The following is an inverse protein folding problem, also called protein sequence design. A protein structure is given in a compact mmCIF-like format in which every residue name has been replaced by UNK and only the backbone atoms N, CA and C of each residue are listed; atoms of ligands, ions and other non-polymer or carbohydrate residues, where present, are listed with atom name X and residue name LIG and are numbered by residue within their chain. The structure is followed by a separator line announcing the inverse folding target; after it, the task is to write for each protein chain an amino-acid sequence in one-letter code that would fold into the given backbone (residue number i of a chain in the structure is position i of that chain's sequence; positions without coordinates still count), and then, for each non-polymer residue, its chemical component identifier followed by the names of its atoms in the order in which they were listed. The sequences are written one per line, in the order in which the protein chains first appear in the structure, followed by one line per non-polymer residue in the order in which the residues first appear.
data_IF_984121540632
#
_entry.id   IF_984121540632
#
_cell.length_a   1.000
_cell.length_b   1.000
_cell.length_c   1.000
_cell.angle_alpha   90.00
_cell.angle_beta   90.00
_cell.angle_gamma   90.00
#
_symmetry.space_group_name_H-M   'P 1'
#
loop_
_entity.id
_entity.type
_entity.pdbx_description
1 polymer ?
#
# COMPACT_ATOMS: atom_id res chain seq x y z
N UNK A 1 24.36 6.53 -17.71
CA UNK A 1 23.62 5.38 -17.94
C UNK A 1 23.55 4.44 -18.47
N UNK A 2 24.17 3.18 -18.31
CA UNK A 2 23.47 2.42 -19.91
C UNK A 2 22.86 1.06 -18.15
N UNK A 3 21.75 -0.16 -19.40
CA UNK A 3 21.08 -0.67 -18.91
C UNK A 3 22.15 -1.72 -18.00
N UNK A 4 23.33 -1.86 -18.14
CA UNK A 4 24.75 -2.44 -18.23
C UNK A 4 25.12 -2.65 -16.59
N UNK A 5 24.71 -0.39 -16.23
CA UNK A 5 24.87 0.06 -14.80
C UNK A 5 23.81 -0.38 -13.64
N UNK A 6 23.10 -1.21 -14.09
CA UNK A 6 21.82 -1.86 -13.24
C UNK A 6 21.79 -3.51 -12.86
N UNK A 7 23.10 -4.32 -13.85
CA UNK A 7 23.21 -5.62 -12.92
C UNK A 7 24.38 -5.22 -11.87
N UNK A 8 24.39 -6.41 -11.23
CA UNK A 8 23.12 -7.13 -10.70
C UNK A 8 21.93 -6.76 -10.14
N UNK A 9 21.79 -5.45 -9.79
CA UNK A 9 20.38 -5.01 -8.70
C UNK A 9 19.30 -5.21 -9.57
N UNK A 10 19.10 -4.95 -10.48
CA UNK A 10 17.63 -5.16 -11.40
C UNK A 10 17.96 -5.83 -12.58
N UNK A 11 19.08 -6.29 -12.82
CA UNK A 11 19.17 -7.86 -13.91
C UNK A 11 20.03 -8.80 -13.14
N UNK A 12 19.91 -9.56 -12.87
CA UNK A 12 20.25 -10.69 -12.58
C UNK A 12 21.60 -11.46 -13.78
N UNK A 13 21.39 -10.79 -15.14
CA UNK A 13 22.20 -11.25 -16.33
C UNK A 13 21.64 -10.68 -17.14
N UNK A 14 22.37 -9.75 -18.49
CA UNK A 14 21.95 -9.32 -19.29
C UNK A 14 21.84 -9.90 -20.12
N UNK A 15 22.54 -11.82 -20.12
CA UNK A 15 22.75 -12.46 -20.88
C UNK A 15 21.30 -13.49 -20.31
N UNK A 16 20.03 -14.05 -21.22
CA UNK A 16 19.09 -14.63 -21.08
C UNK A 16 19.16 -16.40 -20.97
N UNK A 17 20.32 -17.00 -20.21
CA UNK A 17 20.81 -18.08 -20.57
C UNK A 17 19.54 -19.10 -19.52
N UNK A 18 19.33 -18.89 -18.52
CA UNK A 18 19.17 -19.68 -17.38
C UNK A 18 17.99 -20.02 -17.78
N UNK A 19 17.10 -21.08 -17.96
CA UNK A 19 15.78 -21.71 -18.01
C UNK A 19 15.29 -21.50 -16.51
N UNK A 20 15.69 -21.51 -15.48
CA UNK A 20 14.92 -21.09 -14.48
C UNK A 20 15.19 -20.16 -14.02
N UNK A 21 15.95 -18.92 -14.38
CA UNK A 21 16.37 -17.11 -13.93
C UNK A 21 14.74 -16.46 -13.67
N UNK A 22 13.20 -17.02 -13.61
CA UNK A 22 12.40 -16.52 -13.90
C UNK A 22 11.93 -17.12 -12.28
N UNK A 23 11.86 -18.18 -12.20
CA UNK A 23 11.88 -19.24 -10.43
C UNK A 23 12.68 -18.01 -9.79
N UNK A 24 13.83 -18.22 -10.03
CA UNK A 24 14.71 -17.54 -8.91
C UNK A 24 14.41 -16.60 -8.67
N UNK A 25 13.98 -15.27 -9.61
CA UNK A 25 14.08 -14.05 -9.62
C UNK A 25 12.76 -13.65 -8.79
N UNK A 26 11.79 -14.13 -9.63
CA UNK A 26 9.83 -13.81 -8.89
C UNK A 26 9.39 -14.56 -8.41
N UNK A 27 9.42 -15.72 -7.87
CA UNK A 27 8.94 -17.06 -7.29
C UNK A 27 9.37 -17.10 -5.91
N UNK A 28 10.57 -16.47 -5.79
CA UNK A 28 11.27 -16.96 -3.92
C UNK A 28 10.63 -16.13 -3.10
N UNK A 29 10.46 -14.91 -3.30
CA UNK A 29 9.59 -13.87 -2.12
C UNK A 29 8.00 -14.28 -2.46
N UNK A 30 7.49 -13.92 -1.24
CA UNK A 30 5.77 -14.30 -1.19
C UNK A 30 5.63 -12.62 -0.27
N UNK A 31 4.45 -12.17 -0.92
CA UNK A 31 3.73 -10.85 -0.21
C UNK A 31 2.53 -11.20 -0.04
N UNK A 32 1.57 -11.04 -0.77
CA UNK A 32 -0.38 -11.54 -0.31
C UNK A 32 -0.30 -12.91 -0.19
N UNK A 33 0.43 -14.11 -0.39
CA UNK A 33 0.54 -15.57 -0.66
C UNK A 33 1.14 -16.27 0.56
N UNK A 34 1.09 -17.15 1.31
CA UNK A 34 2.18 -17.69 2.14
C UNK A 34 2.78 -18.78 1.66
N UNK A 35 2.56 -19.30 0.94
CA UNK A 35 3.19 -20.58 -0.21
C UNK A 35 2.53 -20.53 -1.35
N UNK A 36 3.59 -20.50 -2.81
CA UNK A 36 2.76 -20.30 -4.03
C UNK A 36 3.03 -21.88 -4.38
N UNK A 37 1.93 -22.88 -4.08
CA UNK A 37 1.89 -23.76 -4.83
C UNK A 37 1.79 -23.78 -6.38
N UNK A 38 2.41 -23.10 -6.91
CA UNK A 38 2.41 -23.15 -8.30
C UNK A 38 3.60 -24.10 -8.98
N UNK A 39 2.91 -24.63 -10.45
CA UNK A 39 3.77 -25.17 -11.35
C UNK A 39 4.63 -24.54 -11.75
N UNK A 40 5.78 -24.86 -11.33
CA UNK A 40 7.09 -24.34 -11.82
C UNK A 40 7.40 -24.07 -13.22
N UNK A 41 7.46 -22.57 -14.08
CA UNK A 41 7.57 -22.67 -15.04
C UNK A 41 8.41 -22.11 -15.90
N UNK A 42 9.69 -22.33 -16.50
CA UNK A 42 10.80 -22.21 -17.51
C UNK A 42 10.35 -21.32 -18.84
N UNK A 43 10.86 -19.80 -18.82
CA UNK A 43 10.54 -19.12 -19.71
C UNK A 43 11.76 -19.14 -20.53
N UNK A 44 12.06 -19.57 -21.87
CA UNK A 44 13.16 -19.86 -22.48
C UNK A 44 13.45 -18.24 -22.52
N UNK A 45 14.80 -17.28 -22.11
CA UNK A 45 15.07 -16.41 -22.90
C UNK A 45 14.94 -15.05 -21.82
N UNK A 46 14.06 -15.69 -20.87
CA UNK A 46 13.62 -14.69 -20.09
C UNK A 46 14.54 -13.44 -19.09
N UNK A 47 14.18 -12.40 -19.28
CA UNK A 47 15.54 -11.48 -18.27
C UNK A 47 14.36 -10.50 -17.65
N UNK A 48 14.44 -10.49 -16.56
CA UNK A 48 14.07 -9.31 -15.29
C UNK A 48 13.10 -7.86 -16.16
N UNK A 49 12.33 -7.62 -15.89
CA UNK A 49 11.95 -6.14 -16.21
C UNK A 49 12.38 -5.40 -17.79
N UNK A 50 13.15 -7.05 -18.67
CA UNK A 50 13.24 -6.23 -20.09
C UNK A 50 12.13 -6.64 -20.67
N UNK A 51 10.96 -5.24 -21.48
CA UNK A 51 9.97 -6.04 -22.20
C UNK A 51 10.16 -6.45 -22.88
N UNK A 52 9.33 -7.20 -23.91
CA UNK A 52 9.06 -7.95 -25.22
C UNK A 52 9.04 -6.66 -26.29
N UNK A 53 8.40 -6.00 -25.84
CA UNK A 53 8.06 -4.54 -26.83
C UNK A 53 8.64 -3.26 -26.40
N UNK A 54 9.61 -2.65 -27.07
CA UNK A 54 10.14 -1.65 -26.66
C UNK A 54 8.93 -0.25 -26.03
N UNK A 55 9.47 -0.10 -24.74
CA UNK A 55 8.10 1.09 -24.27
C UNK A 55 9.22 2.46 -24.49
N UNK A 56 8.24 3.39 -24.71
CA UNK A 56 8.76 4.63 -24.88
C UNK A 56 7.89 5.67 -23.99
N UNK A 57 8.34 6.07 -23.04
CA UNK A 57 7.41 7.40 -21.95
C UNK A 57 8.56 8.34 -21.51
N UNK A 58 7.65 9.53 -21.24
CA UNK A 58 7.91 10.27 -20.69
C UNK A 58 7.90 11.62 -19.53
N UNK A 59 7.74 12.57 -19.05
CA UNK A 59 7.06 13.03 -18.08
C UNK A 59 6.99 14.36 -18.57
N UNK A 60 5.97 15.07 -19.07
CA UNK A 60 5.32 16.44 -19.83
C UNK A 60 6.37 17.25 -19.49
N UNK A 61 5.64 17.64 -17.78
CA UNK A 61 6.86 18.62 -17.14
C UNK A 61 8.17 18.50 -17.66
N UNK A 62 9.02 17.61 -17.27
CA UNK A 62 10.57 17.23 -17.36
C UNK A 62 10.92 17.83 -19.17
N UNK A 63 10.12 17.04 -20.12
CA UNK A 63 10.47 17.69 -21.17
C UNK A 63 10.07 19.14 -21.73
N UNK A 64 9.06 19.97 -21.16
CA UNK A 64 8.69 21.18 -21.36
C UNK A 64 9.84 22.44 -20.46
N UNK A 65 10.74 21.35 -19.35
CA UNK A 65 11.74 22.08 -18.63
C UNK A 65 13.11 22.45 -18.98
N UNK A 66 13.40 21.19 -20.35
CA UNK A 66 14.96 21.37 -20.79
C UNK A 66 14.90 20.83 -22.00
N UNK A 67 15.75 21.88 -22.61
CA UNK A 67 15.86 22.30 -23.68
C UNK A 67 16.40 21.14 -24.54
N UNK A 68 16.99 20.56 -24.14
CA UNK A 68 18.37 19.07 -23.97
C UNK A 68 16.81 18.31 -24.27
N UNK A 69 15.50 18.10 -23.73
CA UNK A 69 14.94 16.72 -23.47
C UNK A 69 15.03 15.52 -23.41
N UNK A 70 15.85 15.54 -22.49
CA UNK A 70 16.76 14.14 -22.48
C UNK A 70 15.97 12.89 -21.94
N UNK A 71 15.95 11.80 -22.85
CA UNK A 71 14.99 10.74 -22.42
C UNK A 71 15.11 9.82 -21.47
N UNK A 72 14.78 9.43 -20.22
CA UNK A 72 15.96 8.72 -19.13
C UNK A 72 15.76 7.53 -19.47
N UNK A 73 16.61 6.44 -19.17
CA UNK A 73 16.81 5.02 -19.50
C UNK A 73 15.52 4.48 -18.61
N UNK A 74 14.99 4.73 -17.39
CA UNK A 74 13.94 4.05 -16.88
C UNK A 74 12.51 4.17 -17.00
N UNK A 75 12.26 5.10 -18.12
CA UNK A 75 11.18 5.26 -18.52
C UNK A 75 10.94 4.69 -19.87
N UNK A 76 12.03 3.78 -20.19
CA UNK A 76 11.21 3.25 -21.20
C UNK A 76 11.94 1.13 -20.59
N UNK A 77 11.60 1.22 -19.51
CA UNK A 77 11.38 0.26 -18.56
C UNK A 77 10.35 0.07 -18.05
N UNK A 78 8.91 -0.92 -17.79
CA UNK A 78 8.16 -0.99 -17.04
C UNK A 78 8.11 -0.69 -15.81
N UNK A 79 9.36 -0.21 -14.86
CA UNK A 79 9.30 0.02 -13.48
C UNK A 79 8.72 1.01 -12.39
N UNK A 80 8.23 1.87 -13.24
CA UNK A 80 7.41 3.09 -12.71
C UNK A 80 6.16 3.22 -13.82
N UNK A 81 5.62 4.37 -13.09
CA UNK A 81 4.03 4.96 -14.22
C UNK A 81 4.09 6.16 -13.53
N UNK A 82 4.76 7.40 -12.85
CA UNK A 82 4.99 8.29 -12.87
C UNK A 82 6.32 9.22 -12.36
N UNK A 83 6.66 10.59 -12.80
CA UNK A 83 7.99 10.87 -12.80
C UNK A 83 8.16 11.47 -10.80
N UNK A 84 9.17 11.19 -10.79
CA UNK A 84 10.04 11.01 -9.28
C UNK A 84 9.89 12.58 -8.61
N UNK A 85 10.16 13.65 -10.00
CA UNK A 85 10.38 14.58 -9.67
C UNK A 85 8.81 15.52 -9.36
N UNK A 86 8.01 15.15 -10.27
CA UNK A 86 6.98 16.04 -10.95
C UNK A 86 5.60 15.35 -10.54
N UNK A 87 5.35 14.12 -9.92
CA UNK A 87 4.12 13.31 -9.15
C UNK A 87 3.36 12.90 -10.21
N UNK A 88 3.67 13.25 -11.78
CA UNK A 88 2.50 13.25 -12.71
C UNK A 88 3.33 11.76 -13.72
N UNK A 89 1.71 10.89 -14.40
CA UNK A 89 1.89 10.25 -15.18
C UNK A 89 3.27 9.86 -16.27
N UNK A 90 3.70 9.00 -16.84
CA UNK A 90 4.41 9.13 -17.73
C UNK A 90 3.82 9.06 -19.13
N UNK A 91 3.40 9.88 -19.66
CA UNK A 91 2.76 9.91 -21.38
C UNK A 91 3.57 8.84 -22.54
N UNK A 92 3.22 8.35 -23.08
CA UNK A 92 3.54 8.10 -24.61
C UNK A 92 4.35 8.61 -25.40
N UNK A 93 5.29 8.11 -25.49
CA UNK A 93 6.22 9.19 -26.46
C UNK A 93 7.24 8.33 -27.68
N UNK A 94 7.31 8.98 -28.61
CA UNK A 94 8.79 8.43 -29.82
C UNK A 94 9.80 9.07 -29.22
N UNK A 95 10.42 7.84 -29.06
CA UNK A 95 12.34 8.10 -28.57
C UNK A 95 12.78 7.41 -28.30
N UNK A 96 14.46 7.51 -28.38
CA UNK A 96 15.11 6.75 -27.85
C UNK A 96 15.87 6.97 -26.54
N UNK A 97 16.86 6.32 -26.35
CA UNK A 97 17.69 6.43 -24.99
C UNK A 97 18.42 7.80 -25.24
N UNK A 98 18.16 8.55 -24.53
CA UNK A 98 18.84 10.13 -24.25
C UNK A 98 18.08 10.92 -25.51
N UNK A 99 17.29 10.62 -26.51
CA UNK A 99 17.10 11.41 -27.37
C UNK A 99 15.13 11.35 -27.40
N UNK A 100 14.55 12.36 -27.20
CA UNK A 100 12.87 12.65 -27.38
C UNK A 100 12.68 13.06 -28.83
N UNK A 101 11.73 12.21 -29.59
CA UNK A 101 11.63 12.67 -30.31
C UNK A 101 10.15 13.71 -30.59
N UNK A 102 8.76 12.94 -30.17
CA UNK A 102 7.79 13.26 -30.43
C UNK A 102 6.62 12.82 -29.27
N UNK A 103 5.68 13.19 -29.16
CA UNK A 103 4.14 12.75 -28.35
C UNK A 103 3.57 11.42 -29.12
N UNK A 104 3.31 10.52 -28.70
CA UNK A 104 2.07 9.53 -29.19
C UNK A 104 0.84 9.99 -29.21
N UNK A 105 0.09 10.88 -28.20
CA UNK A 105 -0.71 11.61 -28.09
C UNK A 105 -0.51 13.79 -28.56
N UNK A 106 -1.63 13.38 -28.77
CA UNK A 106 -1.64 15.40 -28.89
C UNK A 106 -1.96 15.79 -27.56
N UNK A 107 -3.26 15.03 -27.16
CA UNK A 107 -3.00 15.38 -25.36
C UNK A 107 -1.84 15.20 -24.45
N UNK A 108 -1.06 15.96 -23.76
CA UNK A 108 0.32 15.91 -23.20
C UNK A 108 -0.27 16.53 -21.91
N UNK A 109 -1.08 16.86 -21.36
CA UNK A 109 -1.67 17.85 -20.36
C UNK A 109 -1.54 16.55 -19.12
N UNK A 110 -0.50 16.81 -18.15
CA UNK A 110 -0.22 16.38 -16.80
C UNK A 110 -0.87 15.71 -16.03
N UNK A 111 -1.15 14.64 -16.08
CA UNK A 111 -2.31 14.16 -15.30
C UNK A 111 -1.40 13.94 -13.69
N UNK A 112 -1.74 14.02 -12.74
CA UNK A 112 -1.82 13.42 -11.22
C UNK A 112 -1.21 12.06 -11.39
N UNK A 113 -0.35 11.77 -10.74
CA UNK A 113 -0.32 10.10 -10.20
C UNK A 113 -0.96 10.31 -8.95
N UNK A 114 -1.81 8.94 -8.35
CA UNK A 114 -2.63 8.81 -6.98
C UNK A 114 -1.35 8.92 -6.23
N UNK A 115 -1.42 8.79 -4.71
CA UNK A 115 -0.63 8.56 -3.70
C UNK A 115 0.32 7.39 -3.74
N UNK A 116 -0.52 6.82 -3.80
CA UNK A 116 0.47 4.76 -4.03
C UNK A 116 0.94 4.76 -4.87
N UNK A 117 0.95 5.36 -6.29
CA UNK A 117 1.72 5.26 -7.46
C UNK A 117 2.88 5.95 -6.94
N UNK A 118 2.83 7.21 -6.49
CA UNK A 118 4.00 8.32 -6.49
C UNK A 118 5.02 7.87 -5.47
N UNK A 119 4.01 6.84 -3.99
CA UNK A 119 5.04 6.13 -3.62
C UNK A 119 6.07 5.05 -3.75
N UNK A 120 5.48 4.24 -4.33
CA UNK A 120 5.94 3.00 -5.17
C UNK A 120 6.89 3.37 -6.17
N UNK A 121 6.79 4.66 -6.78
CA UNK A 121 7.97 4.74 -8.13
C UNK A 121 8.77 6.19 -7.30
N UNK A 122 8.66 6.19 -6.53
CA UNK A 122 9.92 7.45 -5.69
C UNK A 122 10.88 6.15 -4.61
N UNK A 123 10.13 4.90 -4.69
CA UNK A 123 10.76 3.83 -4.02
C UNK A 123 11.49 3.21 -5.06
N UNK A 124 11.08 3.17 -6.11
CA UNK A 124 11.59 2.63 -7.76
C UNK A 124 12.73 3.30 -7.98
N UNK A 125 12.75 4.44 -7.76
CA UNK A 125 13.89 5.81 -8.27
C UNK A 125 14.75 5.79 -6.73
N UNK A 126 14.74 5.85 -5.73
CA UNK A 126 15.58 6.07 -4.33
C UNK A 126 16.43 4.27 -4.86
N UNK A 127 15.97 3.26 -5.54
CA UNK A 127 16.40 1.82 -5.66
C UNK A 127 17.82 2.68 -6.63
N UNK A 128 17.00 2.77 -7.86
CA UNK A 128 18.12 3.15 -8.73
C UNK A 128 19.22 4.10 -8.85
N UNK A 129 19.23 5.25 -7.77
CA UNK A 129 19.77 6.30 -7.32
C UNK A 129 20.93 6.35 -6.34
N UNK A 130 20.38 5.53 -5.13
CA UNK A 130 21.02 5.24 -4.17
C UNK A 130 21.57 3.95 -3.98
N UNK A 131 21.10 2.55 -4.91
CA UNK A 131 21.34 1.04 -4.82
C UNK A 131 20.27 0.81 -2.92
N UNK A 132 19.62 1.21 -2.99
CA UNK A 132 18.57 1.56 -1.75
C UNK A 132 17.46 1.70 -1.58
N UNK A 133 16.51 1.21 -0.59
CA UNK A 133 15.03 1.64 -0.76
C UNK A 133 14.53 2.03 0.87
N UNK A 134 13.87 2.67 1.56
CA UNK A 134 13.19 2.69 2.76
C UNK A 134 11.82 2.12 2.59
N UNK A 135 12.24 1.20 3.46
CA UNK A 135 10.09 0.44 3.23
C UNK A 135 10.29 0.83 4.99
N UNK A 136 9.05 0.70 5.62
CA UNK A 136 8.15 1.30 6.68
C UNK A 136 9.17 0.99 8.00
N UNK A 137 9.50 -0.46 7.84
CA UNK A 137 10.76 -1.50 8.77
C UNK A 137 11.83 -0.89 8.91
N UNK A 138 12.22 -0.96 7.93
CA UNK A 138 13.68 -1.19 7.35
C UNK A 138 14.17 -0.27 5.87
N UNK A 139 15.70 -0.58 5.91
CA UNK A 139 15.77 -0.38 4.59
C UNK A 139 16.24 -1.78 3.94
N UNK A 140 16.47 -1.82 2.51
CA UNK A 140 16.60 -2.84 1.77
C UNK A 140 17.38 -2.49 0.74
N UNK A 141 17.78 -3.39 0.28
CA UNK A 141 18.85 -2.97 -1.11
C UNK A 141 18.23 -3.00 -2.50
N UNK A 142 18.86 -2.56 -3.44
CA UNK A 142 17.76 -2.67 -4.56
C UNK A 142 17.86 -3.35 -4.72
N UNK A 143 18.46 -4.24 -5.01
CA UNK A 143 17.89 -6.12 -5.84
C UNK A 143 16.47 -6.46 -5.11
N UNK A 144 16.69 -6.30 -4.07
CA UNK A 144 15.31 -7.25 -2.86
C UNK A 144 14.57 -6.28 -3.11
N UNK A 145 13.86 -5.11 -3.34
CA UNK A 145 13.14 -4.38 -3.87
C UNK A 145 12.60 -4.81 -5.18
N UNK A 146 13.32 -4.50 -6.14
CA UNK A 146 13.01 -4.76 -7.39
C UNK A 146 12.41 -6.36 -8.08
N UNK A 147 12.91 -7.47 -7.03
CA UNK A 147 12.33 -8.91 -6.72
C UNK A 147 11.28 -8.64 -5.41
N UNK A 148 10.62 -7.99 -4.96
CA UNK A 148 9.92 -8.08 -4.11
C UNK A 148 8.13 -7.26 -4.96
N UNK A 149 8.96 -6.26 -5.73
CA UNK A 149 7.92 -5.75 -6.82
C UNK A 149 7.29 -6.51 -7.57
N UNK A 150 8.78 -7.24 -8.22
CA UNK A 150 8.67 -8.32 -9.30
C UNK A 150 7.43 -9.73 -9.11
N UNK A 151 7.95 -10.17 -7.53
CA UNK A 151 7.09 -11.17 -7.46
C UNK A 151 5.64 -10.82 -6.48
N UNK A 152 5.46 -9.27 -6.26
CA UNK A 152 3.88 -8.94 -5.81
C UNK A 152 3.34 -9.17 -7.38
N UNK A 153 3.89 -8.62 -8.60
CA UNK A 153 3.31 -8.88 -10.10
C UNK A 153 3.24 -10.29 -10.32
N UNK A 154 3.30 -11.09 -9.89
CA UNK A 154 3.53 -12.32 -10.08
C UNK A 154 2.15 -12.83 -9.18
N UNK A 155 2.32 -12.77 -7.93
CA UNK A 155 1.00 -13.26 -6.90
C UNK A 155 -0.12 -12.70 -7.48
N UNK A 156 -0.30 -11.01 -7.88
CA UNK A 156 -1.38 -10.40 -8.66
C UNK A 156 -1.73 -11.09 -9.67
N UNK A 157 -0.99 -11.77 -10.59
CA UNK A 157 -1.23 -12.87 -11.85
C UNK A 157 -1.71 -14.19 -11.10
N UNK A 158 -1.95 -14.59 -10.37
CA UNK A 158 -2.10 -15.80 -9.46
C UNK A 158 -3.94 -16.14 -9.77
N UNK A 159 -4.05 -17.38 -10.44
CA UNK A 159 -5.42 -17.98 -10.22
C UNK A 159 -5.83 -17.99 -8.64
N UNK A 160 -7.07 -17.68 -8.77
CA UNK A 160 -7.74 -17.65 -7.04
C UNK A 160 -7.62 -19.37 -6.53
N UNK A 161 -7.68 -20.11 -7.77
CA UNK A 161 -7.82 -21.69 -7.03
C UNK A 161 -6.36 -22.28 -6.96
N UNK A 162 -5.23 -21.18 -6.98
CA UNK A 162 -4.16 -21.57 -6.54
C UNK A 162 -3.61 -20.43 -5.76
N UNK A 163 -4.55 -19.77 -4.85
CA UNK A 163 -4.19 -18.76 -3.87
C UNK A 163 -4.26 -19.35 -2.24
N UNK A 164 -5.21 -20.19 -2.38
CA UNK A 164 -5.43 -21.18 -0.85
C UNK A 164 -5.71 -19.93 -0.11
N UNK A 165 -5.37 -19.82 1.55
CA UNK A 165 -5.75 -18.83 2.63
C UNK A 165 -5.88 -17.58 2.06
N UNK A 166 -4.24 -16.81 0.74
CA UNK A 166 -4.07 -15.60 0.41
C UNK A 166 -4.99 -15.24 -0.49
N UNK A 167 -6.10 -15.71 -1.03
CA UNK A 167 -7.26 -15.32 -1.69
C UNK A 167 -7.66 -14.66 -1.57
N UNK A 168 -8.04 -13.90 -0.16
CA UNK A 168 -8.82 -12.94 0.46
C UNK A 168 -8.16 -11.42 0.51
N UNK A 169 -6.81 -11.98 0.44
CA UNK A 169 -5.84 -10.51 0.00
C UNK A 169 -6.12 -10.30 -1.31
N UNK A 170 -5.51 -11.03 -1.66
CA UNK A 170 -6.38 -10.63 -3.51
C UNK A 170 -7.01 -10.33 -3.84
N UNK A 171 -8.35 -10.90 -3.70
CA UNK A 171 -9.94 -10.11 -3.72
C UNK A 171 -10.15 -9.21 -3.00
N UNK A 172 -9.26 -8.62 -1.85
CA UNK A 172 -8.80 -7.30 -1.39
C UNK A 172 -8.33 -6.34 -2.51
N UNK A 173 -7.53 -6.52 -3.02
CA UNK A 173 -6.86 -5.96 -3.70
C UNK A 173 -7.60 -5.28 -5.15
N UNK A 174 -7.90 -6.72 -5.62
CA UNK A 174 -8.55 -6.22 -6.90
C UNK A 174 -10.21 -5.90 -6.67
N UNK A 175 -10.63 -6.13 -6.05
CA UNK A 175 -12.14 -5.21 -5.71
C UNK A 175 -11.70 -3.57 -4.93
N UNK A 176 -11.17 -3.56 -4.68
CA UNK A 176 -10.39 -1.73 -3.84
C UNK A 176 -10.38 -1.10 -5.47
N UNK A 177 -9.46 -2.00 -6.61
CA UNK A 177 -9.30 -1.15 -7.37
C UNK A 177 -10.85 -1.46 -8.42
N UNK A 178 -11.88 -1.99 -8.60
CA UNK A 178 -12.97 -2.01 -9.21
C UNK A 178 -12.75 -2.97 -10.78
N UNK A 179 -11.80 -3.93 -10.47
CA UNK A 179 -11.71 -4.89 -11.19
C UNK A 179 -11.48 -6.01 -11.14
N UNK A 180 -12.27 -6.89 -12.22
CA UNK A 180 -12.18 -8.54 -12.17
C UNK A 180 -10.56 -9.01 -11.68
N UNK A 181 -10.56 -10.42 -10.99
CA UNK A 181 -8.88 -10.54 -10.85
C UNK A 181 -8.55 -10.89 -11.91
N UNK A 182 -7.34 -10.79 -11.81
CA UNK A 182 -6.07 -10.58 -13.40
C UNK A 182 -6.26 -9.82 -13.84
N UNK A 183 -7.49 -8.46 -14.03
CA UNK A 183 -8.21 -8.04 -14.74
C UNK A 183 -8.65 -9.00 -15.92
N UNK A 184 -9.71 -10.08 -15.79
CA UNK A 184 -10.21 -10.68 -16.56
C UNK A 184 -9.18 -11.20 -17.30
N UNK A 185 -7.84 -11.17 -16.91
CA UNK A 185 -7.01 -12.67 -18.19
C UNK A 185 -6.92 -13.82 -17.68
N UNK A 186 -7.55 -15.03 -18.68
CA UNK A 186 -7.34 -16.18 -18.45
C UNK A 186 -5.90 -16.79 -18.31
N UNK A 187 -5.35 -16.19 -19.37
CA UNK A 187 -4.15 -17.58 -19.69
C UNK A 187 -2.82 -15.87 -18.61
N UNK A 188 -2.06 -17.13 -18.17
CA UNK A 188 -1.14 -16.17 -17.37
C UNK A 188 0.38 -16.49 -18.53
N UNK A 189 1.12 -14.87 -18.30
CA UNK A 189 2.26 -14.65 -19.42
C UNK A 189 2.98 -14.04 -18.45
N UNK A 190 4.12 -13.84 -18.64
CA UNK A 190 5.08 -13.52 -17.62
C UNK A 190 4.96 -11.51 -17.64
N UNK A 191 5.20 -10.97 -16.76
CA UNK A 191 4.93 -9.38 -16.83
C UNK A 191 5.79 -9.27 -17.93
N UNK A 192 6.88 -9.05 -18.55
CA UNK A 192 7.35 -8.68 -19.38
C UNK A 192 6.65 -9.00 -21.01
N UNK A 193 6.21 -9.83 -20.75
CA UNK A 193 5.37 -10.62 -22.40
C UNK A 193 3.71 -9.45 -22.64
N UNK A 194 3.53 -9.35 -21.49
CA UNK A 194 2.37 -8.44 -21.31
C UNK A 194 2.61 -6.87 -22.35
N UNK A 195 1.22 -6.87 -23.03
CA UNK A 195 1.57 -5.35 -23.73
C UNK A 195 1.28 -4.53 -22.76
N UNK A 196 1.50 -2.87 -22.96
CA UNK A 196 2.17 -1.73 -22.30
C UNK A 196 0.79 -1.93 -21.49
N UNK A 197 -0.41 -1.28 -21.96
CA UNK A 197 -1.76 -1.36 -21.18
C UNK A 197 -1.75 -2.47 -20.13
N UNK A 198 -1.44 -3.50 -20.21
CA UNK A 198 -1.99 -4.45 -19.48
C UNK A 198 -0.71 -4.60 -18.19
N UNK A 199 0.41 -3.88 -18.43
CA UNK A 199 2.03 -3.63 -17.52
C UNK A 199 1.83 -2.35 -16.45
N UNK A 200 1.31 -1.46 -17.49
CA UNK A 200 0.56 -0.51 -16.46
C UNK A 200 -0.46 -0.44 -15.64
N UNK A 201 -1.44 -1.15 -15.98
CA UNK A 201 -2.45 -1.52 -14.59
C UNK A 201 -1.71 -2.85 -14.02
N UNK A 202 -1.10 -3.54 -14.51
CA UNK A 202 -0.77 -4.60 -13.31
C UNK A 202 0.41 -3.93 -12.39
N UNK A 203 1.44 -2.56 -12.46
CA UNK A 203 2.15 -1.98 -11.54
C UNK A 203 0.79 -0.73 -11.01
N UNK A 204 -0.29 -0.63 -11.15
CA UNK A 204 -0.76 0.24 -10.88
C UNK A 204 -1.81 -0.92 -9.51
N UNK A 205 -2.00 -1.65 -10.14
CA UNK A 205 -2.59 -2.02 -8.89
C UNK A 205 -1.33 -2.80 -7.72
N UNK A 206 -0.23 -3.22 -8.34
CA UNK A 206 0.93 -3.61 -7.42
C UNK A 206 1.21 -2.56 -6.48
N UNK A 207 0.75 -1.17 -6.92
CA UNK A 207 1.28 0.18 -5.85
C UNK A 207 0.15 0.41 -4.74
N UNK A 208 -1.57 -0.04 -5.19
CA UNK A 208 -2.46 -0.17 -4.48
C UNK A 208 -2.48 -1.07 -3.54
N UNK A 209 -1.86 -2.60 -4.07
CA UNK A 209 -1.34 -3.03 -3.18
C UNK A 209 -0.64 -3.28 -1.78
N UNK A 210 0.50 -2.23 -2.05
CA UNK A 210 1.62 -1.81 -1.00
C UNK A 210 0.87 -0.92 -0.36
N UNK A 211 0.01 0.21 -0.65
CA UNK A 211 -0.55 0.84 -0.31
C UNK A 211 -1.14 -0.18 0.75
N UNK A 212 -1.91 -0.96 0.78
CA UNK A 212 -3.12 -1.78 1.40
C UNK A 212 -2.62 -2.32 2.07
N UNK A 213 -1.60 -2.72 2.33
CA UNK A 213 -0.48 -3.49 3.33
C UNK A 213 -0.09 -2.44 4.31
N UNK A 214 0.37 -1.27 3.97
CA UNK A 214 1.03 -0.13 4.71
C UNK A 214 0.06 0.92 5.75
N UNK A 215 -1.01 0.32 4.86
CA UNK A 215 -2.06 1.03 5.92
C UNK A 215 -3.20 -0.10 6.77
N UNK A 216 -2.37 -1.20 6.95
CA UNK A 216 -3.11 -2.11 7.36
C UNK A 216 -4.12 -2.66 7.21
N UNK A 217 -4.50 -2.72 5.75
CA UNK A 217 -6.35 -2.60 4.98
C UNK A 217 -6.23 -4.42 4.53
N UNK A 218 -5.39 -4.82 4.35
CA UNK A 218 -5.10 -5.99 4.57
C UNK A 218 -4.05 -7.00 5.41
N UNK A 219 -4.22 -7.67 5.86
CA UNK A 219 -3.09 -8.41 6.00
C UNK A 219 -2.61 -9.84 5.57
N UNK A 220 -1.49 -9.38 4.44
CA UNK A 220 -1.26 -10.91 3.74
C UNK A 220 -0.27 -11.43 4.58
N UNK A 221 -0.21 -12.89 3.95
CA UNK A 221 -0.16 -14.03 5.04
C UNK A 221 1.74 -14.20 4.22
N UNK A 222 2.18 -13.48 3.21
CA UNK A 222 3.35 -13.95 2.60
C UNK A 222 4.29 -13.67 3.66
N UNK A 223 6.17 -14.08 3.76
CA UNK A 223 6.97 -14.00 4.16
C UNK A 223 7.32 -12.78 4.57
N UNK A 224 7.81 -11.60 3.33
CA UNK A 224 8.23 -10.73 2.91
C UNK A 224 7.01 -9.39 3.18
N UNK A 225 5.50 -9.78 3.54
CA UNK A 225 4.48 -8.82 4.08
C UNK A 225 5.24 -7.83 5.10
N UNK A 226 6.00 -8.34 6.04
CA UNK A 226 6.48 -7.64 7.11
C UNK A 226 7.30 -6.40 7.16
N UNK A 227 7.84 -6.55 5.83
CA UNK A 227 8.73 -5.12 4.95
C UNK A 227 8.02 -4.39 4.61
N UNK A 228 6.58 -4.28 4.60
CA UNK A 228 5.75 -3.34 4.18
C UNK A 228 4.62 -3.07 5.24
N UNK A 229 4.35 -3.40 6.41
CA UNK A 229 3.57 -3.45 7.22
C UNK A 229 4.45 -2.13 8.48
N UNK A 230 3.64 -1.24 8.95
CA UNK A 230 3.95 -0.33 9.79
C UNK A 230 4.97 -1.05 11.00
N UNK A 231 5.82 -0.19 11.24
CA UNK A 231 6.84 -0.62 12.24
C UNK A 231 6.40 -0.95 13.32
N UNK A 232 6.69 -1.30 14.76
CA UNK A 232 5.98 -1.44 15.89
C UNK A 232 7.07 -0.28 16.86
N UNK A 233 6.07 0.65 16.82
CA UNK A 233 6.50 2.08 17.25
C UNK A 233 5.85 3.13 15.91
N UNK A 234 5.50 2.86 14.85
CA UNK A 234 5.26 4.25 13.73
C UNK A 234 3.86 4.88 14.16
N UNK A 235 4.46 6.37 14.73
CA UNK A 235 3.39 7.07 15.28
C UNK A 235 2.02 6.95 14.58
N UNK A 236 0.69 6.69 15.30
CA UNK A 236 -0.34 6.35 15.17
C UNK A 236 -0.86 8.06 14.96
N UNK A 237 -0.72 8.57 13.45
CA UNK A 237 -0.41 10.08 13.43
C UNK A 237 -2.13 9.89 13.03
N UNK A 238 -2.89 11.30 13.31
CA UNK A 238 -4.39 11.01 12.58
C UNK A 238 -5.21 10.54 11.89
N UNK A 239 -4.04 10.73 10.61
CA UNK A 239 -4.51 10.74 9.51
C UNK A 239 -4.35 9.16 9.15
N UNK A 240 -3.53 8.13 10.19
CA UNK A 240 -3.58 6.83 10.20
C UNK A 240 -4.87 5.85 11.35
N UNK A 241 -5.10 6.83 12.36
CA UNK A 241 -6.18 6.53 12.88
C UNK A 241 -7.61 6.87 11.91
N UNK A 242 -7.59 7.43 11.03
CA UNK A 242 -8.72 8.14 10.29
C UNK A 242 -8.93 6.90 9.52
N UNK A 243 -8.07 6.18 8.93
CA UNK A 243 -7.82 5.30 7.63
C UNK A 243 -8.25 4.01 8.35
N UNK A 244 -7.90 3.99 9.27
CA UNK A 244 -8.60 2.61 10.17
C UNK A 244 -10.01 2.32 10.76
N UNK A 245 -10.27 3.66 11.27
CA UNK A 245 -11.41 4.06 11.78
C UNK A 245 -12.43 3.71 10.59
N UNK A 246 -12.50 4.40 9.56
CA UNK A 246 -13.03 4.59 8.37
C UNK A 246 -13.55 3.43 7.62
N UNK A 247 -12.48 2.07 8.17
CA UNK A 247 -12.94 0.79 7.52
C UNK A 247 -13.42 -0.16 8.38
N UNK A 248 -13.46 0.50 9.95
CA UNK A 248 -14.68 -0.58 10.87
C UNK A 248 -16.24 0.10 10.63
N UNK A 249 -16.37 1.01 10.10
CA UNK A 249 -17.89 1.52 9.87
C UNK A 249 -18.71 1.20 8.89
N UNK A 250 -19.50 0.39 8.75
CA UNK A 250 -20.52 0.16 7.12
C UNK A 250 -21.49 2.06 7.54
N UNK A 251 -22.14 1.68 6.81
CA UNK A 251 -23.38 3.07 6.41
C UNK A 251 -23.43 3.62 8.04
N UNK A 252 -23.37 4.71 8.10
CA UNK A 252 -23.65 5.47 9.47
C UNK A 252 -22.47 6.18 9.89
N UNK A 253 -21.69 6.41 8.91
CA UNK A 253 -20.29 6.93 9.59
C UNK A 253 -20.48 8.43 9.26
N UNK A 254 -21.27 9.42 8.34
CA UNK A 254 -21.52 10.56 8.02
C UNK A 254 -21.98 11.15 9.50
N UNK A 255 -22.96 10.86 10.49
CA UNK A 255 -23.59 11.04 11.39
C UNK A 255 -22.64 11.05 12.44
N UNK A 256 -21.67 9.62 12.72
CA UNK A 256 -20.98 9.59 13.80
C UNK A 256 -19.64 10.01 13.72
N UNK A 257 -19.39 10.73 12.37
CA UNK A 257 -18.12 11.57 12.15
C UNK A 257 -18.41 13.16 12.48
N UNK A 258 -19.93 13.69 12.36
CA UNK A 258 -20.31 15.32 12.51
C UNK A 258 -20.35 15.21 14.31
N UNK A 259 -20.54 13.97 15.27
CA UNK A 259 -20.50 13.98 16.53
C UNK A 259 -19.37 14.07 16.97
N UNK A 260 -18.55 13.43 16.37
CA UNK A 260 -17.06 13.68 16.68
C UNK A 260 -16.17 14.37 16.61
N UNK A 261 -16.18 15.21 15.42
CA UNK A 261 -15.80 16.28 14.89
C UNK A 261 -16.32 17.46 16.17
N UNK A 262 -17.97 17.27 15.88
CA UNK A 262 -18.55 18.83 16.86
C UNK A 262 -18.18 18.55 18.31
N UNK A 263 -17.39 17.15 19.05
CA UNK A 263 -17.02 16.65 20.02
C UNK A 263 -15.57 17.11 20.51
N UNK A 264 -14.68 17.23 19.29
CA UNK A 264 -13.47 17.98 19.10
C UNK A 264 -13.53 19.22 19.31
N UNK A 265 -14.17 20.11 18.26
CA UNK A 265 -14.24 21.19 17.97
C UNK A 265 -14.87 21.55 19.77
N UNK A 266 -16.03 21.26 20.19
CA UNK A 266 -16.22 21.81 21.18
C UNK A 266 -15.35 21.08 22.39
N UNK A 267 -14.42 19.82 22.87
CA UNK A 267 -13.16 19.93 23.47
C UNK A 267 -11.81 20.80 23.93
N UNK A 268 -11.80 21.58 21.89
CA UNK A 268 -11.02 22.81 22.24
C UNK A 268 -11.10 23.67 23.17
N UNK A 269 -12.55 24.08 23.49
CA UNK A 269 -13.00 25.26 24.50
C UNK A 269 -13.75 24.21 25.62
N UNK A 270 -14.12 22.72 25.93
CA UNK A 270 -14.60 22.61 27.03
C UNK A 270 -13.68 21.74 27.63
N UNK A 271 -13.36 21.65 29.04
CA UNK A 271 -12.68 21.18 29.60
C UNK A 271 -13.39 19.65 29.90
N UNK A 272 -14.77 19.77 30.01
CA UNK A 272 -15.49 18.67 30.27
C UNK A 272 -15.23 17.71 29.37
N UNK A 273 -15.66 18.24 27.99
CA UNK A 273 -15.75 17.35 26.66
C UNK A 273 -14.52 16.72 26.49
N UNK A 274 -13.18 17.44 26.67
CA UNK A 274 -12.12 17.24 26.52
C UNK A 274 -11.69 15.81 27.31
N UNK A 275 -12.26 15.74 29.04
CA UNK A 275 -11.86 14.94 30.00
C UNK A 275 -12.59 13.93 29.55
N UNK A 276 -13.91 13.88 28.79
CA UNK A 276 -14.61 12.65 28.66
C UNK A 276 -14.32 11.88 26.86
N UNK A 277 -13.46 13.13 25.86
CA UNK A 277 -13.27 12.01 25.00
C UNK A 277 -11.98 11.60 25.35
N UNK A 278 -10.95 12.03 26.02
CA UNK A 278 -9.65 11.77 26.17
C UNK A 278 -9.60 10.20 27.30
N UNK A 279 -10.67 10.29 28.53
CA UNK A 279 -10.86 8.99 28.84
C UNK A 279 -11.69 7.93 28.12
N UNK A 280 -12.51 7.87 27.30
CA UNK A 280 -12.60 7.36 26.11
C UNK A 280 -11.82 6.61 25.72
N UNK A 281 -10.76 7.26 24.70
CA UNK A 281 -10.02 7.51 24.05
C UNK A 281 -8.70 6.58 24.66
N UNK A 282 -8.28 6.57 26.06
CA UNK A 282 -7.57 5.99 27.15
C UNK A 282 -8.28 4.59 27.27
N UNK A 283 -9.08 4.04 27.42
CA UNK A 283 -9.47 3.45 28.00
C UNK A 283 -9.38 1.56 27.40
N UNK A 284 -8.95 1.64 26.24
CA UNK A 284 -8.44 0.45 25.93
C UNK A 284 -6.72 0.45 25.91
N UNK A 285 -6.06 1.35 26.64
CA UNK A 285 -4.37 1.62 26.89
C UNK A 285 -4.15 1.74 28.31
N UNK A 286 -4.83 1.32 29.36
CA UNK A 286 -4.31 1.79 30.58
C UNK A 286 -3.42 1.76 31.01
N UNK A 287 -2.27 0.41 30.96
CA UNK A 287 -1.71 0.19 31.00
C UNK A 287 -0.19 0.30 30.31
N UNK A 288 -0.28 1.01 29.47
CA UNK A 288 0.80 1.82 28.19
C UNK A 288 1.18 3.01 29.00
N UNK A 289 2.34 3.42 29.42
CA UNK A 289 2.34 5.10 29.46
C UNK A 289 2.83 5.42 28.24
N UNK A 290 4.10 4.87 27.45
CA UNK A 290 4.43 5.16 26.20
C UNK A 290 2.78 5.73 25.16
N UNK A 291 1.79 4.55 25.23
CA UNK A 291 0.93 4.64 24.38
C UNK A 291 -0.41 5.78 24.76
N UNK A 292 -0.05 6.36 26.22
CA UNK A 292 -0.92 8.04 26.84
C UNK A 292 0.00 8.80 26.47
N UNK A 293 0.78 8.90 26.53
CA UNK A 293 2.07 10.11 25.70
C UNK A 293 1.58 10.54 24.74
N UNK A 294 1.50 9.39 24.02
CA UNK A 294 1.62 9.73 22.41
C UNK A 294 0.23 10.23 22.11
N UNK A 295 -0.77 9.54 23.19
CA UNK A 295 -2.46 9.98 23.01
C UNK A 295 -2.45 11.61 23.34
N UNK A 296 -2.10 11.98 24.71
CA UNK A 296 -2.32 13.52 25.00
C UNK A 296 -1.56 14.69 23.59
N UNK A 297 -0.11 14.02 23.13
CA UNK A 297 0.14 14.55 21.73
C UNK A 297 -0.87 14.92 20.58
N UNK A 298 -1.45 13.76 20.39
CA UNK A 298 -2.67 14.45 19.48
C UNK A 298 -3.73 14.87 20.09
N UNK A 299 -3.56 15.10 21.07
CA UNK A 299 -5.29 15.71 21.87
C UNK A 299 -4.35 17.72 21.59
N UNK A 300 -3.14 17.73 22.07
CA UNK A 300 -2.23 18.87 21.85
C UNK A 300 -2.44 19.15 19.98
N UNK A 301 -1.90 18.60 19.31
CA UNK A 301 -2.44 18.80 18.07
C UNK A 301 -3.64 19.01 17.05
N UNK A 302 -4.61 18.19 18.28
CA UNK A 302 -6.39 18.80 17.81
C UNK A 302 -6.29 20.07 18.34
N UNK A 303 -5.37 20.94 18.82
CA UNK A 303 -5.68 22.33 19.74
C UNK A 303 -6.68 21.93 20.74
N UNK A 304 -6.60 20.72 21.37
CA UNK A 304 -7.00 21.42 22.76
C UNK A 304 -6.10 21.39 23.67
N UNK A 305 -6.09 22.48 24.96
CA UNK A 305 -5.94 22.44 25.94
C UNK A 305 -4.92 21.58 26.63
N UNK A 306 -3.76 21.95 26.83
CA UNK A 306 -2.96 20.51 27.85
C UNK A 306 -3.80 20.62 29.10
N UNK A 307 -4.06 21.52 29.73
CA UNK A 307 -4.29 22.01 31.12
C UNK A 307 -6.57 21.36 31.09
N UNK A 308 -6.66 20.92 30.02
CA UNK A 308 -8.00 19.97 29.66
C UNK A 308 -7.85 18.87 30.18
N UNK A 309 -6.41 18.52 29.96
CA UNK A 309 -6.52 17.12 29.86
C UNK A 309 -6.31 16.36 31.39
N UNK A 310 -6.75 15.25 31.78
CA UNK A 310 -6.48 15.10 33.19
C UNK A 310 -5.18 14.60 33.73
N UNK A 311 -4.64 14.80 34.84
CA UNK A 311 -2.88 14.36 34.94
C UNK A 311 -2.84 12.84 35.23
N UNK A 312 -2.08 11.90 35.04
CA UNK A 312 -1.78 10.90 34.78
C UNK A 312 -1.79 10.31 36.37
N UNK A 313 -2.89 9.19 36.93
CA UNK A 313 -3.48 8.55 38.24
C UNK A 313 -4.75 9.69 38.60
N UNK A 314 -4.59 10.06 37.87
CA UNK A 314 -6.25 11.47 38.78
C UNK A 314 -7.60 10.22 39.40
N UNK A 315 -7.80 10.39 40.30
CA UNK A 315 -9.20 8.98 40.61
C UNK A 315 -9.93 9.95 39.49
N UNK A 316 -10.48 10.78 38.94
CA UNK A 316 -11.02 11.57 38.49
C UNK A 316 -11.32 11.02 36.92
N UNK A 317 -10.10 10.51 36.31
CA UNK A 317 -10.15 9.97 35.18
C UNK A 317 -10.23 8.25 35.52
N UNK A 318 -9.80 7.42 36.07
CA UNK A 318 -10.23 6.56 36.90
C UNK A 318 -12.00 6.37 37.07
N UNK A 319 -12.30 7.16 37.57
CA UNK A 319 -13.87 7.12 37.74
C UNK A 319 -14.40 7.39 36.10
N UNK A 320 -13.88 8.25 35.55
CA UNK A 320 -14.32 8.57 34.14
C UNK A 320 -14.53 7.22 33.16
N UNK A 321 -12.97 6.73 33.15
CA UNK A 321 -13.05 5.69 32.38
C UNK A 321 -13.69 4.59 32.93
N UNK A 322 -14.06 3.97 34.28
CA UNK A 322 -14.99 3.12 35.08
C UNK A 322 -16.43 3.49 34.64
N UNK A 323 -17.32 4.85 33.86
CA UNK A 323 -18.67 5.30 33.57
C UNK A 323 -18.69 4.91 31.92
N UNK A 324 -17.50 5.40 31.52
CA UNK A 324 -17.33 5.00 29.65
C UNK A 324 -17.27 3.56 29.65
N UNK A 325 -16.68 2.76 30.10
CA UNK A 325 -16.75 1.14 29.87
C UNK A 325 -17.92 1.00 30.13
N UNK A 326 -18.77 1.19 31.59
CA UNK A 326 -19.62 0.99 31.61
C UNK A 326 -21.15 1.28 30.58
N UNK A 327 -20.79 2.15 30.34
CA UNK A 327 -21.93 3.00 29.24
C UNK A 327 -21.46 2.01 27.96
N UNK A 328 -20.01 1.77 27.26
CA UNK A 328 -19.75 1.34 26.32
C UNK A 328 -20.40 -0.04 26.30
N UNK A 329 -20.26 -0.91 27.22
CA UNK A 329 -20.68 -2.41 27.66
C UNK A 329 -22.24 -2.29 27.55
N UNK A 330 -23.00 -1.34 28.24
CA UNK A 330 -24.30 -1.23 28.08
C UNK A 330 -24.97 -1.00 25.91
N UNK A 331 -24.08 -0.14 25.60
CA UNK A 331 -24.35 -0.58 24.03
C UNK A 331 -24.05 -1.22 23.29
N UNK A 332 -22.60 -1.51 23.45
CA UNK A 332 -23.03 -3.07 23.08
C UNK A 332 -23.53 -4.30 23.01
N UNK A 333 -24.06 -4.23 24.32
CA UNK A 333 -25.30 -5.58 24.39
C UNK A 333 -27.10 -5.05 23.69
N UNK A 334 -26.90 -3.56 23.32
CA UNK A 334 -27.80 -3.38 22.91
C UNK A 334 -28.18 -3.57 21.11
N UNK A 335 -26.83 -3.89 20.75
CA UNK A 335 -26.58 -4.11 19.50
C UNK A 335 -27.04 -5.85 19.13
N UNK A 336 -27.62 -5.46 18.08
CA UNK A 336 -27.86 -7.00 17.84
C UNK A 336 -27.10 -8.31 17.61
N UNK A 337 -27.19 -9.26 17.93
CA UNK A 337 -26.17 -10.57 17.86
C UNK A 337 -26.54 -10.36 16.15
N UNK A 338 -25.21 -10.40 15.52
CA UNK A 338 -24.72 -10.24 14.24
C UNK A 338 -24.45 -11.82 14.05
N UNK A 339 -25.82 -13.10 13.47
CA UNK A 339 -26.04 -14.32 13.02
C UNK A 339 -24.49 -14.73 12.90
N UNK A 340 -24.41 -15.61 13.68
CA UNK A 340 -23.19 -17.03 13.38
C UNK A 340 -24.83 -17.77 13.67
N UNK A 341 -25.46 -18.35 13.45
CA UNK A 341 -26.42 -20.22 13.27
C UNK A 341 -25.35 -20.70 12.77
N UNK A 342 -24.29 -21.63 13.84
CA UNK A 342 -23.74 -22.84 13.39
C UNK A 342 -25.17 -23.68 13.43
N UNK A 343 -24.56 -24.68 12.34
CA UNK A 343 -25.75 -25.74 12.04
C UNK A 343 -25.01 -26.63 12.72
N UNK A 344 -25.42 -26.68 13.70
CA UNK A 344 -25.26 -28.50 14.62
C UNK A 344 -26.07 -29.40 13.93
N UNK A 345 -25.50 -30.43 13.60
CA UNK A 345 -26.22 -31.82 13.42
C UNK A 345 -27.35 -32.02 14.24
N UNK A 346 -27.79 -33.14 13.35
CA UNK A 346 -29.14 -34.34 13.96
C UNK A 346 -30.26 -34.46 13.88
N UNK A 347 -30.85 -34.96 13.11
CA UNK A 347 -32.26 -35.95 13.27
C UNK A 347 -33.54 -35.60 13.19
N UNK A 348 -34.37 -35.63 12.75
CA UNK A 348 -35.41 -37.07 12.79
C UNK A 348 -36.25 -37.07 11.58
N UNK A 349 -36.35 -38.63 11.24
CA UNK A 349 -38.26 -38.61 10.59
C UNK A 349 -38.14 -39.18 9.34
#
# INVERSE_FOLDING_TARGET
MSLAGWAPDLFDSLEGADPDALEDYAFRLTILLQDRSRATRSVAGWRAWRPDRPISRACPHCMDERADRPMWLMWMVPLMLSCPRHGCWLEACWGLPGTFVNWKSNDTSPRPASAAIRSMDQRSWEALTTGHVRLPRQRVPADLWFRLLRSLLEELNTPISRCGAGSRSLRAVWNHFGQPLRAGRLTWQPFEALGLPAQLQMLEVAANAIELIETEAIRPLGAQAELFLPGPGAELTLDRLMRILRRKSGKGWQEAWKVVHDAIADAQHNPETARALYALASCGKRHDPVALEGLRALFIEAQVSQEFLPLEGSEALSALRSTCAQGLSLALRKLPPTGCREPCLERAG
#
